data_IF_284144704433
#
_entry.id   IF_284144704433
#
_cell.length_a   1.000
_cell.length_b   1.000
_cell.length_c   1.000
_cell.angle_alpha   90.00
_cell.angle_beta   90.00
_cell.angle_gamma   90.00
#
_symmetry.space_group_name_H-M   'P 1'
#
loop_
_entity.id
_entity.type
_entity.pdbx_description
1 polymer ?
#
# COMPACT_ATOMS: atom_id res chain seq x y z
N UNK A 1 17.33 11.07 13.75
CA UNK A 1 16.88 10.77 12.47
C UNK A 1 17.12 9.13 12.79
N UNK A 2 15.85 8.42 12.70
CA UNK A 2 16.03 6.85 12.99
C UNK A 2 15.80 6.52 11.62
N UNK A 3 16.89 5.41 10.99
CA UNK A 3 17.00 5.20 10.23
C UNK A 3 16.18 3.71 10.21
N UNK A 4 15.28 3.53 9.35
CA UNK A 4 14.20 2.56 9.45
C UNK A 4 14.34 1.91 7.92
N UNK A 5 15.25 0.64 7.76
CA UNK A 5 15.65 -0.15 6.62
C UNK A 5 14.52 -0.29 6.08
N UNK A 6 14.71 -0.52 4.69
CA UNK A 6 13.85 -0.57 3.96
C UNK A 6 12.73 -1.75 3.57
N UNK A 7 13.17 -2.83 3.89
CA UNK A 7 12.72 -4.15 4.31
C UNK A 7 11.01 -3.82 5.56
N UNK A 8 11.93 -3.13 6.60
CA UNK A 8 10.95 -3.12 7.70
C UNK A 8 9.93 -2.51 7.18
N UNK A 9 9.82 -1.30 6.31
CA UNK A 9 8.85 -0.23 6.32
C UNK A 9 8.06 -1.19 4.90
N UNK A 10 8.53 -1.75 4.35
CA UNK A 10 7.93 -2.62 3.27
C UNK A 10 7.28 -3.94 3.14
N UNK A 11 7.75 -4.70 4.40
CA UNK A 11 7.36 -5.43 5.05
C UNK A 11 5.82 -4.90 6.02
N UNK A 12 5.79 -4.15 6.77
CA UNK A 12 5.26 -3.36 7.38
C UNK A 12 4.08 -2.62 6.55
N UNK A 13 3.91 -2.22 5.57
CA UNK A 13 3.15 -1.94 4.35
C UNK A 13 2.50 -3.32 4.08
N UNK A 14 3.27 -4.34 3.99
CA UNK A 14 2.85 -5.43 2.75
C UNK A 14 1.46 -6.34 3.90
N UNK A 15 1.90 -6.54 5.17
CA UNK A 15 1.41 -7.20 5.97
C UNK A 15 0.09 -6.32 6.46
N UNK A 16 -0.17 -4.65 6.95
CA UNK A 16 -1.23 -3.97 6.72
C UNK A 16 -2.62 -3.96 5.88
N UNK A 17 -1.04 -3.92 4.33
CA UNK A 17 -2.26 -3.91 3.39
C UNK A 17 -2.86 -4.96 2.99
N UNK A 18 -2.50 -6.34 3.47
CA UNK A 18 -3.28 -8.03 3.79
C UNK A 18 -4.06 -7.82 4.49
N UNK A 19 -4.00 -6.98 5.83
CA UNK A 19 -4.65 -6.95 6.76
C UNK A 19 -5.90 -5.94 6.72
N UNK A 20 -5.71 -4.94 6.10
CA UNK A 20 -6.82 -3.70 5.77
C UNK A 20 -7.71 -4.25 4.96
N UNK A 21 -6.82 -5.44 3.58
CA UNK A 21 -7.90 -6.24 2.71
C UNK A 21 -8.57 -7.78 2.98
N UNK A 22 -8.18 -8.03 4.38
CA UNK A 22 -9.03 -8.95 4.54
C UNK A 22 -10.21 -8.01 5.04
N UNK A 23 -10.29 -7.59 6.24
CA UNK A 23 -11.06 -6.84 6.73
C UNK A 23 -12.16 -6.06 5.75
N UNK A 24 -12.08 -5.09 5.23
CA UNK A 24 -12.67 -4.91 3.46
C UNK A 24 -13.24 -5.84 3.22
N UNK A 25 -12.95 -6.66 2.81
CA UNK A 25 -13.76 -8.07 2.17
C UNK A 25 -14.21 -8.84 3.24
N UNK A 26 -14.16 -9.13 4.73
CA UNK A 26 -14.99 -9.38 5.98
C UNK A 26 -16.37 -8.16 5.92
N UNK A 27 -16.33 -6.94 5.81
CA UNK A 27 -17.36 -6.07 6.05
C UNK A 27 -18.42 -5.79 4.13
N UNK A 28 -17.66 -5.69 3.21
CA UNK A 28 -18.18 -5.72 2.16
C UNK A 28 -18.68 -7.19 1.42
N UNK A 29 -18.20 -8.39 1.95
CA UNK A 29 -18.20 -9.20 0.95
C UNK A 29 -17.58 -8.92 -0.42
N UNK A 30 -16.81 -7.72 -0.61
CA UNK A 30 -15.98 -8.35 -2.32
C UNK A 30 -14.92 -8.20 -2.36
N UNK A 31 -14.74 -9.70 -3.14
CA UNK A 31 -13.54 -10.69 -3.18
C UNK A 31 -12.46 -9.94 -4.26
N UNK A 32 -12.87 -9.11 -4.85
CA UNK A 32 -11.82 -8.05 -5.52
C UNK A 32 -10.94 -7.55 -4.09
N UNK A 33 -10.76 -7.26 -3.13
CA UNK A 33 -10.10 -7.10 -1.89
C UNK A 33 -9.48 -7.77 -2.13
N UNK A 34 -9.96 -8.71 -1.96
CA UNK A 34 -8.78 -9.92 -1.51
C UNK A 34 -7.65 -10.31 -2.73
N UNK A 35 -7.52 -10.19 -3.77
CA UNK A 35 -7.08 -10.66 -4.99
C UNK A 35 -6.05 -8.91 -5.27
N UNK A 36 -6.45 -7.75 -4.83
CA UNK A 36 -5.65 -6.26 -5.37
C UNK A 36 -4.84 -6.63 -3.74
N UNK A 37 -5.55 -6.99 -2.50
CA UNK A 37 -4.56 -7.39 -1.32
C UNK A 37 -3.26 -8.08 -1.56
N UNK A 38 -3.45 -8.83 -2.05
CA UNK A 38 -2.97 -10.36 -2.25
C UNK A 38 -1.49 -9.68 -3.19
N UNK A 39 -2.41 -9.02 -4.61
CA UNK A 39 -1.63 -8.66 -5.49
C UNK A 39 -0.24 -7.67 -4.99
N UNK A 40 -0.69 -6.54 -4.51
CA UNK A 40 0.06 -5.16 -4.27
C UNK A 40 1.03 -5.92 -2.71
N UNK A 41 0.31 -6.47 -2.27
CA UNK A 41 1.21 -7.34 -0.89
C UNK A 41 2.58 -8.01 -1.27
N UNK A 42 1.93 -9.05 -2.46
CA UNK A 42 2.87 -9.78 -3.27
C UNK A 42 4.29 -8.82 -4.04
N UNK A 43 3.89 -7.64 -4.56
CA UNK A 43 4.67 -6.96 -5.22
C UNK A 43 5.48 -6.56 -4.57
N UNK A 44 5.05 -5.75 -3.14
CA UNK A 44 5.52 -5.41 -2.43
C UNK A 44 6.83 -6.31 -1.42
N UNK A 45 5.99 -7.17 -1.12
CA UNK A 45 7.36 -8.37 -0.90
C UNK A 45 8.85 -8.83 -2.07
N UNK A 46 7.96 -9.04 -3.30
CA UNK A 46 8.60 -8.74 -4.32
C UNK A 46 10.05 -7.94 -4.46
N UNK A 47 9.29 -6.38 -4.33
CA UNK A 47 10.52 -5.34 -3.91
C UNK A 47 11.43 -5.49 -3.23
N UNK A 48 11.04 -6.18 -2.06
CA UNK A 48 11.75 -6.56 -0.70
C UNK A 48 13.36 -7.21 -1.30
N UNK A 49 12.56 -8.48 -1.61
CA UNK A 49 13.48 -9.67 -1.58
C UNK A 49 13.91 -9.95 -2.49
N UNK A 50 13.64 -9.40 -4.02
CA UNK A 50 14.43 -9.33 -5.45
C UNK A 50 15.33 -8.42 -5.98
N UNK A 51 14.80 -7.50 -5.27
CA UNK A 51 15.75 -6.26 -6.12
C UNK A 51 16.87 -5.72 -4.99
N UNK A 52 17.17 -6.23 -4.10
CA UNK A 52 17.93 -5.96 -2.71
C UNK A 52 19.12 -5.37 -3.05
N UNK A 53 19.78 -5.55 -4.67
CA UNK A 53 21.23 -5.11 -5.06
C UNK A 53 20.77 -3.38 -5.96
N UNK A 54 19.33 -3.36 -6.22
CA UNK A 54 18.56 -2.54 -6.87
C UNK A 54 17.86 -1.53 -6.11
N UNK A 55 18.30 -0.32 -5.83
CA UNK A 55 17.62 0.40 -4.69
C UNK A 55 16.65 0.99 -5.40
N UNK A 56 17.22 1.30 -6.50
CA UNK A 56 16.01 2.27 -7.55
C UNK A 56 14.61 1.53 -8.06
N UNK A 57 14.85 0.27 -8.07
CA UNK A 57 14.30 -0.73 -8.79
C UNK A 57 13.27 -1.21 -7.64
N UNK A 58 13.56 -1.61 -6.34
CA UNK A 58 13.23 -1.96 -5.24
C UNK A 58 12.08 -1.06 -4.68
N UNK A 59 12.18 0.59 -4.70
CA UNK A 59 11.74 1.86 -4.42
C UNK A 59 10.96 2.11 -5.18
N UNK A 60 10.90 1.56 -6.86
CA UNK A 60 9.84 1.85 -7.59
C UNK A 60 8.72 0.92 -7.47
N UNK A 61 8.94 -0.32 -7.57
CA UNK A 61 7.98 -1.48 -7.80
C UNK A 61 7.44 -1.28 -5.92
N UNK A 62 8.30 -1.03 -4.85
CA UNK A 62 7.03 -0.77 -3.53
C UNK A 62 6.64 1.10 -3.49
N UNK A 63 6.79 1.80 -4.51
CA UNK A 63 5.57 3.05 -5.09
C UNK A 63 4.66 2.49 -5.86
N UNK A 64 4.70 1.32 -6.83
CA UNK A 64 3.50 1.26 -7.68
C UNK A 64 2.78 0.19 -6.99
N UNK A 65 3.35 -0.45 -6.08
CA UNK A 65 2.58 -1.13 -5.37
C UNK A 65 1.38 -0.71 -4.39
N UNK A 66 1.78 0.87 -3.74
CA UNK A 66 1.59 1.36 -2.18
C UNK A 66 0.78 2.15 -3.16
N UNK A 67 0.48 2.98 -4.60
CA UNK A 67 -0.17 4.01 -5.21
C UNK A 67 -1.73 2.87 -5.55
N UNK A 68 -0.96 1.92 -6.36
CA UNK A 68 -2.42 0.83 -6.79
C UNK A 68 -3.10 0.90 -5.58
N UNK A 69 -2.39 0.10 -4.40
CA UNK A 69 -3.40 -0.35 -3.33
C UNK A 69 -4.63 0.68 -2.81
N UNK A 70 -3.67 2.19 -2.79
CA UNK A 70 -4.02 3.26 -2.87
C UNK A 70 -5.85 3.57 -3.53
N UNK A 71 -4.84 3.85 -5.10
CA UNK A 71 -6.48 4.10 -6.13
C UNK A 71 -7.59 2.96 -5.37
N UNK A 72 -7.50 1.59 -5.36
CA UNK A 72 -8.14 0.29 -5.14
C UNK A 72 -9.01 0.96 -3.85
N UNK A 73 -8.12 0.87 -2.50
CA UNK A 73 -8.78 1.50 -1.85
C UNK A 73 -9.95 2.42 -1.58
N UNK A 74 -9.70 3.62 -2.24
CA UNK A 74 -10.35 4.50 -2.52
C UNK A 74 -11.57 4.34 -3.45
N UNK A 75 -11.10 3.96 -4.98
CA UNK A 75 -11.94 3.14 -5.63
C UNK A 75 -13.38 2.04 -4.80
N UNK A 76 -12.80 1.33 -3.79
CA UNK A 76 -13.74 0.88 -3.13
C UNK A 76 -14.83 1.66 -1.84
N UNK A 77 -13.56 2.36 -1.26
CA UNK A 77 -14.58 3.37 -0.48
C UNK A 77 -16.06 4.20 -1.01
N UNK A 78 -15.51 4.78 -2.57
CA UNK A 78 -16.43 5.40 -3.25
C UNK A 78 -18.01 4.34 -3.24
N UNK A 79 -17.23 2.91 -3.88
CA UNK A 79 -18.43 2.02 -4.20
C UNK A 79 -19.19 1.66 -3.29
N UNK A 80 -18.88 1.94 -1.94
CA UNK A 80 -19.52 1.18 -0.60
C UNK A 80 -19.82 2.31 -0.10
N UNK A 81 -21.43 1.96 -0.11
CA UNK A 81 -22.46 3.16 0.64
C UNK A 81 -22.28 3.22 2.31
N UNK A 82 -21.66 1.91 2.51
CA UNK A 82 -21.62 2.11 4.37
C UNK A 82 -19.78 3.18 4.75
N UNK A 83 -19.51 3.24 3.80
CA UNK A 83 -18.09 3.53 3.83
C UNK A 83 -18.04 5.27 3.37
N UNK A 84 -18.80 5.53 2.78
CA UNK A 84 -19.72 7.02 3.10
C UNK A 84 -20.25 7.73 4.07
N UNK A 85 -20.65 7.01 5.16
CA UNK A 85 -21.08 7.31 6.29
C UNK A 85 -19.70 8.09 7.07
N UNK A 86 -20.42 9.33 7.54
CA UNK A 86 -19.06 9.78 8.77
C UNK A 86 -19.38 9.34 9.70
N UNK A 87 -18.36 8.16 9.82
CA UNK A 87 -17.81 7.12 11.18
C UNK A 87 -16.48 7.41 11.37
N UNK A 88 -15.94 7.32 12.73
CA UNK A 88 -14.54 7.15 13.17
C UNK A 88 -13.96 5.66 12.44
N UNK A 89 -14.66 4.46 12.02
CA UNK A 89 -14.21 3.55 11.41
C UNK A 89 -13.64 3.78 9.22
N UNK A 90 -14.83 4.92 9.57
CA UNK A 90 -14.40 5.23 7.64
C UNK A 90 -13.45 6.24 7.84
N UNK A 91 -13.24 7.18 8.74
CA UNK A 91 -12.43 8.04 9.02
C UNK A 91 -10.75 7.20 9.32
N UNK A 92 -10.39 5.92 9.70
CA UNK A 92 -9.66 5.21 9.78
C UNK A 92 -9.28 4.69 8.30
N UNK A 93 -10.51 4.39 7.46
CA UNK A 93 -9.85 4.01 6.36
C UNK A 93 -9.42 4.96 5.32
N UNK A 94 -9.84 5.90 5.44
CA UNK A 94 -9.55 7.34 4.48
C UNK A 94 -8.10 7.36 5.10
N UNK A 95 -7.60 7.06 6.15
CA UNK A 95 -6.24 7.42 6.58
C UNK A 95 -5.20 6.66 6.48
N UNK A 96 -5.56 5.35 6.08
CA UNK A 96 -5.04 4.16 5.80
C UNK A 96 -4.90 4.38 4.38
N UNK A 97 -5.95 4.67 3.31
CA UNK A 97 -5.78 5.25 2.11
C UNK A 97 -4.69 6.48 1.57
N UNK A 98 -4.67 6.95 2.60
CA UNK A 98 -3.82 8.35 2.62
C UNK A 98 -2.37 8.04 3.04
N UNK A 99 -2.26 7.41 3.74
CA UNK A 99 -1.33 6.31 4.22
C UNK A 99 -0.24 5.83 3.38
N UNK A 100 -0.99 4.86 2.57
CA UNK A 100 -0.89 4.36 1.48
C UNK A 100 -0.16 5.21 0.18
N UNK A 101 -0.97 6.57 0.17
CA UNK A 101 -0.49 7.04 -0.92
C UNK A 101 0.51 8.14 -0.36
N UNK A 102 0.93 8.49 0.70
CA UNK A 102 2.30 8.98 1.36
C UNK A 102 3.57 8.20 1.09
N UNK A 103 3.16 6.70 1.84
CA UNK A 103 3.95 6.19 1.38
C UNK A 103 4.71 5.52 0.03
N UNK A 104 3.96 5.20 -1.24
CA UNK A 104 4.19 5.39 -2.55
C UNK A 104 4.73 6.44 -2.77
N UNK A 105 4.21 7.98 -2.65
CA UNK A 105 5.18 9.12 -3.11
C UNK A 105 6.28 9.32 -2.36
N UNK A 106 6.52 8.70 -1.36
CA UNK A 106 7.98 8.87 -0.66
C UNK A 106 8.60 7.79 -1.15
N UNK A 107 8.10 6.79 -1.55
CA UNK A 107 9.00 5.58 -2.48
C UNK A 107 9.35 6.06 -3.95
N UNK A 108 9.09 6.82 -4.43
CA UNK A 108 9.00 7.12 -6.06
C UNK A 108 9.83 8.34 -5.14
N UNK A 109 9.73 8.70 -4.49
CA UNK A 109 10.73 10.06 -4.63
C UNK A 109 12.29 9.60 -4.45
N UNK A 110 12.58 8.43 -3.57
CA UNK A 110 12.98 7.60 -3.42
C UNK A 110 14.50 7.05 -4.90
N UNK A 111 13.52 6.43 -5.62
CA UNK A 111 13.49 5.60 -6.73
C UNK A 111 13.94 6.74 -7.52
N UNK A 112 13.36 8.33 -7.89
CA UNK A 112 13.74 9.21 -8.79
C UNK A 112 15.00 9.82 -7.94
N UNK A 113 15.30 9.92 -6.68
CA UNK A 113 16.49 10.06 -6.27
C UNK A 113 18.09 9.35 -6.90
N UNK A 114 17.90 8.28 -6.59
CA UNK A 114 18.60 6.91 -7.07
C UNK A 114 18.44 6.36 -8.30
N UNK A 115 17.97 7.12 -9.06
CA UNK A 115 18.27 7.04 -10.42
C UNK A 115 19.34 7.02 -11.19
N UNK A 116 19.87 8.86 -10.78
CA UNK A 116 21.03 9.31 -10.91
C UNK A 116 22.23 9.01 -10.51
N UNK A 117 22.42 8.05 -9.18
CA UNK A 117 23.25 7.67 -8.64
C UNK A 117 23.74 6.41 -9.05
#
# INVERSE_FOLDING_TARGET
MYFIPFVYQVSLFSALNAIGSVQAWYLTQRRMMLFTGAFNTTVGAVAAYSYKFDATLSNAYASIAAICASAQFVLHGLRTKALLQPTALVGLYYAWCFSLLMFGVSRGRWAYALRDD
#
